data_IF_678268572556
#
_entry.id   IF_678268572556
#
_cell.length_a   1.000
_cell.length_b   1.000
_cell.length_c   1.000
_cell.angle_alpha   90.00
_cell.angle_beta   90.00
_cell.angle_gamma   90.00
#
_symmetry.space_group_name_H-M   'P 1'
#
loop_
_entity.id
_entity.type
_entity.pdbx_description
1 polymer ?
#
# COMPACT_ATOMS: atom_id res chain seq x y z
N UNK A 1 73.68 -25.49 -4.70
CA UNK A 1 73.34 -26.02 -3.26
C UNK A 1 71.80 -25.98 -3.99
N UNK A 2 71.34 -26.92 -3.54
CA UNK A 2 69.62 -26.80 -3.70
C UNK A 2 68.88 -25.81 -3.05
N UNK A 3 67.75 -25.99 -3.54
CA UNK A 3 66.32 -25.38 -3.40
C UNK A 3 65.25 -26.01 -3.82
N UNK A 4 64.49 -26.48 -3.38
CA UNK A 4 63.63 -27.59 -3.45
C UNK A 4 62.27 -27.39 -3.37
N UNK A 5 61.29 -27.03 -4.09
CA UNK A 5 60.23 -27.82 -4.16
C UNK A 5 58.98 -27.29 -3.48
N UNK A 6 58.08 -27.09 -4.10
CA UNK A 6 56.62 -27.57 -4.16
C UNK A 6 55.98 -26.87 -5.00
N UNK A 7 55.39 -27.92 -6.41
CA UNK A 7 54.23 -27.82 -7.15
C UNK A 7 52.52 -28.60 -6.40
N UNK A 8 51.87 -28.92 -6.56
CA UNK A 8 50.34 -28.95 -6.31
C UNK A 8 50.19 -29.23 -8.26
N UNK A 9 50.05 -30.64 -8.69
CA UNK A 9 49.37 -30.77 -10.32
C UNK A 9 47.80 -30.88 -9.75
N UNK A 10 46.88 -30.50 -10.76
CA UNK A 10 46.02 -30.81 -10.24
C UNK A 10 45.46 -30.49 -12.41
N UNK A 11 45.68 -31.58 -13.07
CA UNK A 11 44.83 -31.26 -14.51
C UNK A 11 43.80 -31.33 -14.65
N UNK A 12 42.42 -31.06 -15.16
CA UNK A 12 41.47 -31.14 -16.02
C UNK A 12 41.58 -30.37 -17.09
N UNK A 13 41.64 -30.05 -17.94
CA UNK A 13 41.00 -30.58 -19.37
C UNK A 13 40.36 -29.14 -19.93
N UNK A 14 40.93 -28.26 -20.38
CA UNK A 14 40.55 -27.51 -21.33
C UNK A 14 40.85 -28.02 -22.56
N UNK A 15 40.08 -28.70 -23.25
CA UNK A 15 40.56 -29.18 -24.63
C UNK A 15 39.92 -28.07 -25.73
N UNK A 16 40.51 -27.61 -26.73
CA UNK A 16 40.38 -27.49 -27.97
C UNK A 16 39.74 -26.55 -28.03
N UNK A 17 39.23 -25.95 -29.11
CA UNK A 17 40.26 -25.22 -29.82
C UNK A 17 39.60 -24.23 -31.65
N UNK A 18 40.10 -23.05 -31.53
CA UNK A 18 40.55 -22.07 -32.63
C UNK A 18 38.95 -21.38 -33.05
N UNK A 19 39.10 -20.38 -32.91
CA UNK A 19 38.96 -19.03 -33.56
C UNK A 19 37.99 -19.27 -34.77
N UNK A 20 36.64 -18.84 -35.10
CA UNK A 20 35.71 -18.52 -36.38
C UNK A 20 34.92 -16.64 -36.13
N UNK A 21 35.50 -16.16 -36.52
CA UNK A 21 34.77 -15.17 -36.73
C UNK A 21 33.61 -14.67 -37.95
N UNK A 22 32.70 -14.98 -37.76
CA UNK A 22 31.65 -14.65 -39.26
C UNK A 22 31.18 -13.09 -38.71
N UNK A 23 31.42 -12.21 -38.67
CA UNK A 23 30.34 -11.01 -39.28
C UNK A 23 29.65 -11.38 -40.24
N UNK A 24 28.44 -11.12 -39.93
CA UNK A 24 27.10 -11.23 -40.84
C UNK A 24 26.34 -9.84 -40.54
N UNK A 25 26.77 -8.75 -42.09
CA UNK A 25 26.21 -7.37 -41.49
C UNK A 25 24.57 -7.79 -41.90
N UNK A 26 23.79 -7.35 -41.43
CA UNK A 26 22.11 -7.65 -41.57
C UNK A 26 21.73 -6.34 -41.83
N UNK A 27 21.33 -6.32 -43.02
CA UNK A 27 21.04 -5.02 -43.39
C UNK A 27 20.05 -4.07 -43.23
N UNK A 28 19.71 -3.03 -43.67
CA UNK A 28 18.80 -1.97 -42.40
C UNK A 28 17.67 -2.16 -42.95
N UNK A 29 16.71 -2.28 -41.75
CA UNK A 29 14.78 -1.80 -42.28
C UNK A 29 14.42 -1.27 -41.07
N UNK A 30 14.75 -0.14 -41.23
CA UNK A 30 14.45 1.12 -40.04
C UNK A 30 13.23 1.43 -40.97
N UNK A 31 12.71 0.20 -40.90
CA UNK A 31 10.76 1.61 -40.45
C UNK A 31 10.64 2.37 -39.70
N UNK A 32 11.18 3.70 -40.13
CA UNK A 32 10.69 4.81 -38.90
C UNK A 32 9.27 4.79 -38.60
N UNK A 33 8.59 3.76 -37.18
CA UNK A 33 7.82 4.13 -37.25
C UNK A 33 7.20 5.62 -36.39
N UNK A 34 6.93 6.17 -37.53
CA UNK A 34 6.45 8.07 -37.55
C UNK A 34 5.86 7.78 -36.14
N UNK A 35 6.66 8.23 -35.10
CA UNK A 35 6.14 8.73 -33.85
C UNK A 35 4.61 9.19 -34.09
N UNK A 36 3.42 8.39 -33.76
CA UNK A 36 2.22 9.13 -33.81
C UNK A 36 1.92 9.69 -32.65
N UNK A 37 2.32 11.26 -32.77
CA UNK A 37 2.00 11.79 -31.52
C UNK A 37 0.30 11.77 -31.20
N UNK A 38 0.32 11.20 -30.21
CA UNK A 38 -0.92 10.97 -29.97
C UNK A 38 -1.01 12.32 -29.51
N UNK A 39 -2.34 12.79 -30.25
CA UNK A 39 -3.32 14.14 -29.52
C UNK A 39 -3.07 14.19 -28.09
N UNK A 40 -1.98 15.19 -27.43
CA UNK A 40 -1.82 15.77 -26.44
C UNK A 40 -3.46 15.55 -25.65
N UNK A 41 -3.60 14.53 -24.54
CA UNK A 41 -5.11 14.71 -24.24
C UNK A 41 -5.36 15.78 -23.60
N UNK A 42 -6.85 16.32 -24.02
CA UNK A 42 -6.70 18.14 -23.24
C UNK A 42 -6.41 17.69 -22.17
N UNK A 43 -5.76 19.07 -21.89
CA UNK A 43 -5.12 19.01 -20.51
C UNK A 43 -6.19 19.48 -19.19
N UNK A 44 -6.52 18.22 -18.32
CA UNK A 44 -7.62 18.52 -17.39
C UNK A 44 -7.39 19.74 -16.12
N UNK A 45 -8.77 20.59 -16.46
CA UNK A 45 -8.84 21.63 -15.78
C UNK A 45 -8.75 21.04 -14.16
N UNK A 46 -7.73 21.35 -13.67
CA UNK A 46 -7.35 21.22 -12.05
C UNK A 46 -8.45 21.21 -11.50
N UNK A 47 -9.02 22.85 -11.60
CA UNK A 47 -9.89 23.59 -10.57
C UNK A 47 -10.93 22.29 -10.38
N UNK A 48 -11.75 22.16 -12.37
CA UNK A 48 -13.02 21.39 -12.16
C UNK A 48 -13.05 19.96 -12.00
N UNK A 49 -11.43 19.64 -11.93
CA UNK A 49 -12.03 17.88 -11.56
C UNK A 49 -11.40 17.86 -9.83
N UNK A 50 -10.90 18.64 -9.29
CA UNK A 50 -10.87 18.75 -7.84
C UNK A 50 -12.65 19.42 -7.48
N UNK A 51 -13.59 20.02 -7.99
CA UNK A 51 -15.21 20.41 -7.58
C UNK A 51 -15.96 19.20 -7.94
N UNK A 52 -14.93 18.05 -9.08
CA UNK A 52 -15.86 16.79 -9.31
C UNK A 52 -15.58 15.91 -8.09
N UNK A 53 -14.27 15.89 -7.84
CA UNK A 53 -13.68 14.70 -6.88
C UNK A 53 -13.45 14.81 -5.47
N UNK A 54 -13.65 16.22 -4.91
CA UNK A 54 -13.56 16.58 -3.34
C UNK A 54 -15.06 16.33 -2.86
N UNK A 55 -16.05 16.23 -3.52
CA UNK A 55 -17.16 15.50 -2.42
C UNK A 55 -17.53 13.94 -2.75
N UNK A 56 -16.86 13.22 -3.46
CA UNK A 56 -16.58 12.22 -3.98
C UNK A 56 -15.34 11.35 -2.91
N UNK A 57 -14.71 12.16 -2.55
CA UNK A 57 -13.63 11.63 -1.58
C UNK A 57 -14.06 11.75 -0.47
N UNK A 58 -14.71 13.23 -0.63
CA UNK A 58 -15.30 12.72 1.28
C UNK A 58 -16.08 11.88 1.83
N UNK A 59 -17.06 11.66 0.84
CA UNK A 59 -18.30 10.44 0.64
C UNK A 59 -17.22 9.06 0.77
N UNK A 60 -16.33 8.89 0.47
CA UNK A 60 -15.28 7.85 0.46
C UNK A 60 -14.98 7.58 1.67
N UNK A 61 -13.96 8.38 2.44
CA UNK A 61 -13.68 8.88 3.42
C UNK A 61 -14.27 8.51 4.78
N UNK A 62 -15.68 9.18 4.40
CA UNK A 62 -16.62 9.18 5.49
C UNK A 62 -17.25 7.77 5.71
N UNK A 63 -17.64 7.20 4.78
CA UNK A 63 -18.07 5.90 4.78
C UNK A 63 -16.77 4.84 5.56
N UNK A 64 -15.16 5.20 5.25
CA UNK A 64 -14.53 4.35 5.58
C UNK A 64 -14.30 4.70 7.27
N UNK A 65 -14.26 6.01 8.08
CA UNK A 65 -14.16 6.29 9.12
C UNK A 65 -15.49 5.44 10.06
N UNK A 66 -16.45 5.60 9.70
CA UNK A 66 -17.47 5.20 10.10
C UNK A 66 -17.46 3.50 10.04
N UNK A 67 -17.55 3.09 9.16
CA UNK A 67 -17.10 1.21 8.81
C UNK A 67 -15.89 0.60 9.88
N UNK A 68 -14.98 1.47 9.86
CA UNK A 68 -13.72 1.27 10.81
C UNK A 68 -13.92 1.54 12.21
N UNK A 69 -14.74 2.20 13.02
CA UNK A 69 -15.48 2.47 14.25
C UNK A 69 -16.30 1.58 14.61
N UNK A 70 -17.08 1.32 13.54
CA UNK A 70 -17.84 0.31 13.62
C UNK A 70 -17.66 -1.31 13.61
N UNK A 71 -16.20 -1.86 13.50
CA UNK A 71 -16.05 -3.09 13.14
C UNK A 71 -14.71 -3.19 14.53
N UNK A 72 -15.01 -3.86 15.37
CA UNK A 72 -13.93 -4.30 16.17
C UNK A 72 -12.43 -4.62 15.83
N UNK A 73 -12.41 -5.11 14.95
CA UNK A 73 -11.26 -5.90 14.38
C UNK A 73 -10.69 -4.75 13.63
N UNK A 74 -11.47 -3.91 12.81
CA UNK A 74 -10.61 -2.34 12.21
C UNK A 74 -10.26 -1.57 13.40
N UNK A 75 -11.08 -1.53 14.47
CA UNK A 75 -10.96 -0.79 15.30
C UNK A 75 -9.45 -1.05 16.04
N UNK A 76 -8.98 -2.02 16.50
CA UNK A 76 -7.87 -2.46 17.18
C UNK A 76 -6.73 -2.44 16.36
N UNK A 77 -7.22 -2.53 15.14
CA UNK A 77 -5.68 -2.43 14.32
C UNK A 77 -5.67 -0.91 13.81
N UNK A 78 -6.27 -0.09 13.92
CA UNK A 78 -6.65 1.81 13.72
C UNK A 78 -5.68 1.94 15.06
N UNK A 79 -6.04 1.36 16.11
CA UNK A 79 -4.98 1.57 17.27
C UNK A 79 -4.13 1.23 17.63
N UNK A 80 -3.84 0.40 16.97
CA UNK A 80 -2.23 0.10 16.87
C UNK A 80 -1.55 0.98 15.63
N UNK A 81 -2.34 1.74 14.67
CA UNK A 81 -1.59 2.96 13.90
C UNK A 81 -1.68 1.82 12.67
N UNK A 82 -2.11 0.51 12.33
CA UNK A 82 -2.07 -0.03 10.81
C UNK A 82 -3.47 0.37 10.24
N UNK A 83 -2.80 1.73 9.78
CA UNK A 83 -4.78 2.34 8.61
C UNK A 83 -5.17 1.44 8.02
N UNK A 84 -3.91 1.27 7.18
CA UNK A 84 -4.07 0.17 5.89
C UNK A 84 -4.80 -1.16 6.40
N UNK A 85 -4.66 -1.73 7.53
CA UNK A 85 -4.68 -3.02 7.33
C UNK A 85 -6.76 -2.65 7.87
N UNK A 86 -6.68 -1.44 8.99
CA UNK A 86 -7.95 -1.11 9.47
C UNK A 86 -9.05 -0.92 7.88
N UNK A 87 -8.19 -0.19 6.98
CA UNK A 87 -9.44 -0.17 5.64
C UNK A 87 -9.42 -1.06 5.04
N UNK A 88 -8.63 -2.21 5.19
CA UNK A 88 -8.41 -3.53 4.27
C UNK A 88 -9.81 -4.58 4.48
N UNK A 89 -10.10 -4.10 5.95
CA UNK A 89 -10.84 -4.84 6.92
C UNK A 89 -11.93 -4.52 6.19
N UNK A 90 -13.06 -3.34 6.76
CA UNK A 90 -13.85 -3.15 5.73
C UNK A 90 -14.39 -2.44 4.43
N UNK A 91 -13.34 -2.14 3.31
CA UNK A 91 -13.36 -1.75 2.53
C UNK A 91 -14.46 -2.02 1.28
N UNK A 92 -14.89 -3.19 2.03
CA UNK A 92 -15.83 -4.05 0.93
C UNK A 92 -17.24 -3.46 0.85
N UNK A 93 -17.65 -3.00 1.86
CA UNK A 93 -18.80 -2.19 3.01
C UNK A 93 -18.60 -0.67 2.37
N UNK A 94 -17.69 -0.01 1.92
CA UNK A 94 -17.05 1.13 0.72
C UNK A 94 -17.22 1.53 -0.27
N UNK A 95 -17.50 0.16 -1.14
CA UNK A 95 -17.95 -0.28 -2.40
C UNK A 95 -17.91 0.74 -3.38
N UNK A 96 -19.95 1.33 -2.66
CA UNK A 96 -20.16 2.26 -3.90
C UNK A 96 -20.07 3.34 -4.09
N UNK A 97 -19.15 4.31 -2.96
CA UNK A 97 -18.58 5.45 -2.59
C UNK A 97 -17.39 5.29 -3.38
N UNK A 98 -16.26 4.23 -3.21
CA UNK A 98 -15.23 4.20 -4.00
C UNK A 98 -15.32 3.88 -5.27
N UNK A 99 -16.32 3.71 -5.72
CA UNK A 99 -16.76 2.82 -7.12
C UNK A 99 -17.38 4.32 -7.81
N UNK A 100 -17.73 5.24 -7.20
CA UNK A 100 -18.47 6.16 -7.85
C UNK A 100 -16.83 7.56 -7.59
N UNK A 101 -16.03 7.12 -7.07
CA UNK A 101 -15.09 7.86 -7.13
C UNK A 101 -14.28 7.53 -8.50
N UNK A 102 -13.77 6.14 -8.75
CA UNK A 102 -12.94 5.51 -9.89
C UNK A 102 -13.92 6.13 -10.93
N UNK A 103 -14.85 5.63 -10.93
CA UNK A 103 -16.07 6.03 -12.37
C UNK A 103 -15.67 7.74 -12.80
N UNK A 104 -16.07 8.59 -11.63
CA UNK A 104 -15.29 9.92 -11.63
C UNK A 104 -14.27 10.55 -12.32
N UNK A 105 -13.04 9.94 -11.43
CA UNK A 105 -11.69 9.87 -11.68
C UNK A 105 -11.01 9.53 -13.32
N UNK A 106 -11.94 8.29 -13.87
CA UNK A 106 -11.67 7.23 -15.09
C UNK A 106 -12.48 8.44 -16.42
N UNK A 107 -13.52 9.09 -15.98
CA UNK A 107 -13.91 10.11 -17.00
C UNK A 107 -13.57 11.28 -16.82
N UNK A 108 -12.68 11.62 -15.63
CA UNK A 108 -11.86 12.87 -15.93
C UNK A 108 -10.48 12.79 -16.80
N UNK A 109 -10.05 11.64 -16.11
CA UNK A 109 -7.93 11.56 -16.63
C UNK A 109 -8.18 10.20 -17.59
N UNK A 110 -9.30 9.66 -18.31
CA UNK A 110 -9.60 8.46 -18.57
C UNK A 110 -9.22 7.47 -18.48
N UNK A 111 -9.55 6.24 -19.40
CA UNK A 111 -10.34 4.52 -18.73
C UNK A 111 -9.04 3.98 -17.69
N UNK A 112 -9.20 3.37 -16.72
CA UNK A 112 -8.76 3.04 -15.92
C UNK A 112 -7.52 3.61 -14.71
N UNK A 113 -7.76 4.71 -14.74
CA UNK A 113 -6.90 5.92 -14.21
C UNK A 113 -7.18 5.52 -12.48
N UNK A 114 -8.59 5.83 -12.55
CA UNK A 114 -9.29 5.69 -11.05
C UNK A 114 -8.91 4.57 -10.29
N UNK A 115 -8.86 3.20 -10.85
CA UNK A 115 -8.25 2.26 -10.11
C UNK A 115 -6.93 2.47 -9.21
N UNK A 116 -6.51 3.29 -9.98
CA UNK A 116 -4.77 2.94 -9.80
C UNK A 116 -4.76 4.78 -8.90
N UNK A 117 -5.77 5.80 -9.32
CA UNK A 117 -5.81 6.67 -8.13
C UNK A 117 -6.21 6.26 -6.46
N UNK A 118 -7.40 5.26 -6.42
CA UNK A 118 -8.07 4.80 -5.36
C UNK A 118 -6.39 4.18 -4.45
N UNK A 119 -6.11 3.03 -5.07
CA UNK A 119 -5.21 2.31 -5.00
C UNK A 119 -3.19 2.86 -4.41
N UNK A 120 -3.37 4.43 -4.82
CA UNK A 120 -2.36 4.86 -4.77
C UNK A 120 -2.42 6.39 -3.91
N UNK A 121 -2.64 7.12 -4.63
CA UNK A 121 -2.76 8.89 -4.25
C UNK A 121 -3.88 8.77 -3.20
N UNK A 122 -5.00 7.98 -3.31
CA UNK A 122 -6.13 7.88 -2.59
C UNK A 122 -5.62 7.43 -1.23
N UNK A 123 -5.71 6.19 -1.35
CA UNK A 123 -5.16 5.38 -0.43
C UNK A 123 -4.16 5.64 0.99
N UNK A 124 -3.18 6.25 0.38
CA UNK A 124 -1.85 6.73 1.51
C UNK A 124 -2.84 7.81 1.97
N UNK A 125 -3.45 8.85 1.35
CA UNK A 125 -4.28 9.84 2.08
C UNK A 125 -5.24 9.85 2.82
N UNK A 126 -5.92 8.66 2.65
CA UNK A 126 -7.37 8.45 3.50
C UNK A 126 -6.69 8.15 4.49
N UNK A 127 -5.36 7.03 4.99
CA UNK A 127 -4.78 6.64 6.14
C UNK A 127 -4.76 7.72 6.90
N UNK A 128 -4.02 9.17 6.76
CA UNK A 128 -3.36 9.88 6.89
C UNK A 128 -4.61 10.43 7.72
N UNK A 129 -5.85 10.62 6.55
CA UNK A 129 -7.04 11.45 7.04
C UNK A 129 -7.52 10.48 8.56
N UNK A 130 -7.90 9.42 7.99
CA UNK A 130 -8.51 8.66 9.76
C UNK A 130 -7.67 8.73 10.66
N UNK A 131 -6.29 9.01 10.25
CA UNK A 131 -5.34 8.76 11.16
C UNK A 131 -5.65 10.21 12.10
N UNK A 132 -5.64 11.10 11.69
CA UNK A 132 -5.73 12.59 12.33
C UNK A 132 -7.02 12.56 12.97
N UNK A 133 -7.96 12.07 12.24
CA UNK A 133 -9.41 12.59 12.95
C UNK A 133 -10.02 11.58 13.64
N UNK A 134 -9.07 10.05 13.97
CA UNK A 134 -9.59 8.87 14.66
C UNK A 134 -8.85 8.93 15.75
N UNK A 135 -7.46 9.17 15.39
CA UNK A 135 -6.22 8.50 16.66
C UNK A 135 -7.22 9.20 17.99
N UNK A 136 -7.52 10.50 18.09
CA UNK A 136 -7.93 11.02 19.30
C UNK A 136 -9.18 10.51 20.20
N UNK A 137 -9.78 9.86 19.23
CA UNK A 137 -11.15 9.45 19.77
C UNK A 137 -10.59 8.14 20.32
N UNK A 138 -10.05 7.15 19.52
CA UNK A 138 -9.25 5.72 19.96
C UNK A 138 -8.53 5.64 20.93
N UNK A 139 -7.77 6.76 21.15
CA UNK A 139 -6.71 6.90 22.24
C UNK A 139 -7.62 7.22 23.81
N UNK A 140 -8.51 8.34 23.41
CA UNK A 140 -9.20 8.88 24.91
C UNK A 140 -9.95 7.21 25.58
N UNK A 141 -10.74 6.77 24.40
CA UNK A 141 -11.45 5.56 24.82
C UNK A 141 -10.36 4.23 25.61
N UNK A 142 -9.25 4.31 25.00
CA UNK A 142 -8.50 3.50 25.75
C UNK A 142 -7.90 3.60 27.03
N UNK A 143 -7.78 5.17 27.56
CA UNK A 143 -7.85 5.19 28.44
C UNK A 143 -9.05 5.47 29.51
N UNK A 144 -9.97 5.57 28.84
CA UNK A 144 -10.77 5.47 29.91
C UNK A 144 -11.38 4.46 30.24
N UNK A 145 -11.11 3.42 29.61
CA UNK A 145 -11.11 1.89 29.79
C UNK A 145 -10.32 0.91 30.99
N UNK A 146 -9.19 1.59 31.20
CA UNK A 146 -8.10 0.98 31.75
C UNK A 146 -8.12 1.28 33.18
N UNK A 147 -9.25 1.57 33.86
CA UNK A 147 -9.77 2.31 35.00
C UNK A 147 -9.74 0.60 36.03
N UNK A 148 -8.72 0.56 36.97
CA UNK A 148 -8.23 -0.88 37.29
C UNK A 148 -9.48 -1.54 38.23
N UNK A 149 -9.85 -2.66 38.28
CA UNK A 149 -10.48 -3.89 39.11
C UNK A 149 -9.97 -3.64 40.58
N UNK A 150 -11.19 -2.65 41.64
CA UNK A 150 -10.82 -2.67 43.12
C UNK A 150 -9.95 -3.62 43.22
N UNK A 151 -8.75 -3.06 44.03
CA UNK A 151 -7.93 -3.90 44.91
C UNK A 151 -8.81 -3.76 46.11
N UNK A 152 -9.57 -4.54 46.52
CA UNK A 152 -10.11 -4.67 48.02
C UNK A 152 -11.07 -5.89 48.20
N UNK A 153 -10.41 -6.91 47.79
CA UNK A 153 -11.03 -8.32 48.45
C UNK A 153 -9.62 -8.96 49.23
N UNK A 154 -9.41 -7.70 49.96
CA UNK A 154 -8.29 -8.13 51.73
C UNK A 154 -9.12 -9.02 52.35
N UNK A 155 -8.93 -9.95 52.93
CA UNK A 155 -8.96 -10.68 54.11
C UNK A 155 -10.02 -10.95 54.99
N UNK A 156 -11.07 -11.98 54.13
CA UNK A 156 -11.97 -12.87 55.10
C UNK A 156 -11.58 -14.16 54.94
N UNK A 157 -10.98 -14.50 54.86
CA UNK A 157 -10.99 -16.43 55.10
C UNK A 157 -9.79 -16.74 55.58
N UNK A 158 -9.47 -16.44 56.27
CA UNK A 158 -7.86 -16.79 57.20
C UNK A 158 -7.82 -16.45 58.68
N UNK A 159 -9.66 -16.58 58.90
CA UNK A 159 -9.78 -16.86 60.13
C UNK A 159 -12.01 -17.00 60.47
N UNK A 160 -10.99 -18.78 60.09
CA UNK A 160 -12.80 -19.73 60.76
C UNK A 160 -11.83 -20.76 60.62
N UNK A 161 -10.93 -20.98 61.60
CA UNK A 161 -10.28 -22.25 62.25
C UNK A 161 -10.33 -22.14 63.67
N UNK A 162 -11.54 -22.93 64.31
CA UNK A 162 -11.47 -23.77 65.35
C UNK A 162 -12.88 -24.35 65.37
#
# INVERSE_FOLDING_TARGET
MLNVVRIPDEAARMKSSILASLTVLALISTAQARPHRQPAAPAVNAAEAEKVLAPLRQAATECFADTVLSNPKATAEARAGHWYEAVGITGFLCRPEVAAMIKAHDRLYGAKTGERYFKGAYAKHLDQQLAERLQPMLAHKAVASAEPPAEKAAAEDAAAGN
#
